data_IF_751712298814
#
_entry.id   IF_751712298814
#
_cell.length_a   1.000
_cell.length_b   1.000
_cell.length_c   1.000
_cell.angle_alpha   90.00
_cell.angle_beta   90.00
_cell.angle_gamma   90.00
#
_symmetry.space_group_name_H-M   'P 1'
#
loop_
_entity.id
_entity.type
_entity.pdbx_description
1 polymer ?
#
# COMPACT_ATOMS: atom_id res chain seq x y z
N UNK A 1 -23.03 10.89 -1.05
CA UNK A 1 -21.75 10.69 -0.06
C UNK A 1 -22.51 9.35 0.74
N UNK A 2 -23.92 9.85 1.29
CA UNK A 2 -24.25 8.76 2.16
C UNK A 2 -24.76 7.16 1.60
N UNK A 3 -24.83 7.54 0.50
CA UNK A 3 -25.23 5.94 -0.67
C UNK A 3 -24.11 5.15 -0.46
N UNK A 4 -22.91 6.05 -0.89
CA UNK A 4 -21.74 5.10 -0.46
C UNK A 4 -20.98 4.01 0.21
N UNK A 5 -21.02 4.92 1.35
CA UNK A 5 -20.96 4.08 2.77
C UNK A 5 -21.56 3.28 3.01
N UNK A 6 -23.16 3.46 2.66
CA UNK A 6 -24.09 2.48 2.81
C UNK A 6 -23.55 1.04 2.13
N UNK A 7 -23.49 1.79 0.95
CA UNK A 7 -23.57 0.01 -0.18
C UNK A 7 -21.93 -0.61 0.56
N UNK A 8 -21.04 0.17 1.16
CA UNK A 8 -19.74 -1.06 1.59
C UNK A 8 -19.93 -1.56 2.94
N UNK A 9 -20.94 -0.79 3.69
CA UNK A 9 -21.56 -1.33 4.70
C UNK A 9 -22.15 -2.65 4.46
N UNK A 10 -23.32 -3.12 3.53
CA UNK A 10 -23.63 -3.90 3.14
C UNK A 10 -22.73 -5.00 2.61
N UNK A 11 -21.69 -4.32 2.04
CA UNK A 11 -20.32 -5.66 1.54
C UNK A 11 -19.84 -6.20 2.78
N UNK A 12 -19.50 -5.29 4.10
CA UNK A 12 -18.82 -5.90 5.18
C UNK A 12 -19.95 -6.93 5.85
N UNK A 13 -21.05 -6.24 5.75
CA UNK A 13 -22.92 -7.14 6.48
C UNK A 13 -22.18 -8.77 5.76
N UNK A 14 -22.37 -8.20 4.20
CA UNK A 14 -22.45 -9.85 3.64
C UNK A 14 -21.17 -10.78 3.77
N UNK A 15 -19.92 -10.05 4.08
CA UNK A 15 -18.80 -11.33 4.17
C UNK A 15 -19.04 -11.33 5.48
N UNK A 16 -19.44 -11.05 6.73
CA UNK A 16 -19.55 -11.25 7.95
C UNK A 16 -20.96 -11.95 8.03
N UNK A 17 -21.57 -12.09 6.78
CA UNK A 17 -23.15 -13.46 7.11
C UNK A 17 -22.83 -14.71 6.38
N UNK A 18 -21.49 -14.66 5.40
CA UNK A 18 -21.10 -15.63 4.65
C UNK A 18 -19.81 -16.33 5.50
N UNK A 19 -19.07 -15.30 5.99
CA UNK A 19 -17.43 -15.61 6.60
C UNK A 19 -17.34 -14.98 8.17
N UNK A 20 -18.40 -15.85 8.87
CA UNK A 20 -18.35 -15.35 10.33
C UNK A 20 -16.71 -15.35 11.43
N UNK A 21 -16.32 -15.91 10.52
CA UNK A 21 -15.06 -16.30 10.97
C UNK A 21 -13.68 -15.28 11.07
N UNK A 22 -14.19 -14.34 10.02
CA UNK A 22 -13.07 -13.35 9.70
C UNK A 22 -12.78 -12.09 10.90
N UNK A 23 -11.42 -11.99 10.82
CA UNK A 23 -11.07 -11.36 12.19
C UNK A 23 -10.76 -9.46 11.55
N UNK A 24 -10.43 -9.83 10.78
CA UNK A 24 -10.06 -7.95 9.58
C UNK A 24 -10.67 -8.16 8.30
N UNK A 25 -11.72 -6.53 8.23
CA UNK A 25 -11.96 -6.42 6.66
C UNK A 25 -10.67 -5.36 6.54
N UNK A 26 -10.23 -5.39 4.91
CA UNK A 26 -9.96 -4.26 4.39
C UNK A 26 -10.60 -3.96 3.02
N UNK A 27 -10.82 -2.50 2.88
CA UNK A 27 -11.06 -2.39 1.45
C UNK A 27 -10.00 -1.89 0.71
N UNK A 28 -10.51 -1.76 -0.17
CA UNK A 28 -9.08 -0.70 -1.16
C UNK A 28 -9.01 0.50 -1.14
N UNK A 29 -8.10 1.21 -1.87
CA UNK A 29 -7.84 2.07 -1.92
C UNK A 29 -8.84 3.35 -2.38
N UNK A 30 -9.15 4.66 -2.06
CA UNK A 30 -10.45 5.52 -1.90
C UNK A 30 -11.78 5.00 -2.39
N UNK A 31 -11.92 3.75 -1.78
CA UNK A 31 -12.98 2.79 -1.78
C UNK A 31 -14.35 3.32 -1.52
N UNK A 32 -14.51 4.63 -0.22
CA UNK A 32 -16.04 4.73 0.09
C UNK A 32 -15.97 6.09 -1.17
N UNK A 33 -15.34 6.93 -1.42
CA UNK A 33 -15.42 8.55 -2.37
C UNK A 33 -15.07 8.32 -3.53
N UNK A 34 -14.22 7.38 -3.80
CA UNK A 34 -13.06 7.48 -5.36
C UNK A 34 -11.78 8.59 -5.46
N UNK A 35 -11.72 9.00 -6.32
CA UNK A 35 -10.29 9.65 -6.67
C UNK A 35 -10.85 11.03 -7.02
N UNK A 36 -12.11 11.23 -6.21
CA UNK A 36 -12.05 13.08 -6.76
C UNK A 36 -11.80 14.04 -5.19
N UNK A 37 -10.72 14.73 -5.59
CA UNK A 37 -10.22 15.47 -4.59
C UNK A 37 -11.48 16.87 -3.50
N UNK A 38 -12.48 16.89 -4.77
CA UNK A 38 -13.45 17.29 -4.06
C UNK A 38 -14.84 17.01 -3.43
N UNK A 39 -14.44 15.05 -2.84
CA UNK A 39 -15.01 14.93 -2.08
C UNK A 39 -14.20 14.41 -0.71
N UNK A 40 -13.12 15.46 -1.15
CA UNK A 40 -12.26 15.61 0.28
C UNK A 40 -12.98 15.80 1.83
N UNK A 41 -12.86 14.95 2.79
CA UNK A 41 -13.28 14.91 4.22
C UNK A 41 -12.34 15.45 5.61
N UNK A 42 -12.83 16.15 5.92
CA UNK A 42 -12.45 15.89 7.42
C UNK A 42 -11.99 14.87 8.32
N UNK A 43 -10.87 14.36 9.26
CA UNK A 43 -10.78 13.75 9.95
C UNK A 43 -10.87 13.81 11.22
N UNK A 44 -11.18 13.31 12.04
CA UNK A 44 -12.68 12.48 11.91
C UNK A 44 -13.73 12.98 11.38
N UNK A 45 -14.75 12.54 10.39
CA UNK A 45 -16.15 12.91 10.31
C UNK A 45 -17.50 11.85 9.71
N UNK A 46 -18.28 12.10 9.38
CA UNK A 46 -19.24 11.16 9.31
C UNK A 46 -18.54 9.71 8.86
N UNK A 47 -18.44 9.74 7.72
CA UNK A 47 -18.11 8.20 6.98
C UNK A 47 -17.31 7.52 7.59
N UNK A 48 -16.46 8.02 8.74
CA UNK A 48 -15.72 7.33 9.72
C UNK A 48 -16.14 7.35 10.96
N UNK A 49 -16.97 7.69 11.16
CA UNK A 49 -17.89 7.44 12.60
C UNK A 49 -18.83 5.85 12.33
N UNK A 50 -19.71 6.14 10.75
CA UNK A 50 -20.01 4.72 10.24
C UNK A 50 -18.88 3.38 10.23
N UNK A 51 -18.19 3.62 9.66
CA UNK A 51 -17.32 2.72 9.79
C UNK A 51 -16.79 1.99 11.29
N UNK A 52 -16.32 2.90 12.41
CA UNK A 52 -16.40 2.93 13.48
C UNK A 52 -17.46 1.95 13.99
N UNK A 53 -18.81 2.29 13.41
CA UNK A 53 -20.19 1.37 14.15
C UNK A 53 -19.93 -0.04 13.43
N UNK A 54 -19.53 0.14 12.20
CA UNK A 54 -19.69 -1.12 11.32
C UNK A 54 -18.80 -2.11 12.22
N UNK A 55 -16.95 -1.28 12.24
CA UNK A 55 -16.49 -2.34 13.38
C UNK A 55 -16.95 -2.96 14.41
N UNK A 56 -17.71 -2.21 14.95
CA UNK A 56 -17.81 -2.31 17.01
C UNK A 56 -18.98 -3.52 16.52
N UNK A 57 -20.00 -3.08 15.88
CA UNK A 57 -20.76 -4.23 15.41
C UNK A 57 -20.74 -5.67 14.97
N UNK A 58 -19.83 -5.68 14.52
CA UNK A 58 -19.15 -6.92 13.87
C UNK A 58 -18.34 -7.59 14.60
N UNK A 59 -17.30 -6.88 15.73
CA UNK A 59 -16.55 -6.77 16.12
C UNK A 59 -14.86 -7.11 15.39
N UNK A 60 -14.81 -6.67 14.35
CA UNK A 60 -13.76 -6.80 13.48
C UNK A 60 -12.57 -5.69 13.73
N UNK A 61 -11.47 -6.44 13.10
CA UNK A 61 -10.84 -5.16 12.49
C UNK A 61 -10.94 -4.69 11.33
N UNK A 62 -11.42 -3.15 11.34
CA UNK A 62 -11.75 -2.34 9.81
C UNK A 62 -10.38 -0.94 9.40
N UNK A 63 -9.93 -1.68 7.56
CA UNK A 63 -9.07 -1.03 7.50
C UNK A 63 -9.57 -0.38 6.30
N UNK A 64 -10.07 1.05 6.27
CA UNK A 64 -11.01 1.72 5.50
C UNK A 64 -10.82 1.88 4.09
N UNK A 65 -9.23 1.56 3.72
CA UNK A 65 -9.07 1.37 2.04
C UNK A 65 -8.19 2.51 1.96
N UNK A 66 -9.00 3.69 1.89
CA UNK A 66 -8.49 5.05 2.23
C UNK A 66 -9.45 6.18 1.51
N UNK A 67 -9.36 7.18 2.40
CA UNK A 67 -10.20 8.75 1.90
C UNK A 67 -9.07 10.04 1.75
N UNK A 68 -9.77 11.10 0.92
CA UNK A 68 -8.50 12.10 0.56
C UNK A 68 -9.90 13.27 2.07
N UNK A 69 -8.69 12.54 2.93
CA UNK A 69 -8.42 13.91 3.87
C UNK A 69 -8.25 15.22 3.54
N UNK A 70 -9.09 15.92 4.42
CA UNK A 70 -8.88 17.68 4.64
C UNK A 70 -8.53 17.68 6.14
N UNK A 71 -7.07 18.36 5.64
CA UNK A 71 -6.26 18.59 7.37
C UNK A 71 -5.49 19.64 6.89
N UNK A 72 -5.44 20.68 7.96
CA UNK A 72 -4.31 21.83 7.88
C UNK A 72 -4.06 22.64 6.67
N UNK A 73 -5.60 23.06 5.77
CA UNK A 73 -5.33 23.90 4.28
C UNK A 73 -5.15 22.74 3.09
N UNK A 74 -4.54 21.28 3.77
CA UNK A 74 -4.09 20.31 2.62
C UNK A 74 -5.21 19.01 2.42
N UNK A 75 -4.96 18.72 1.19
CA UNK A 75 -5.35 17.14 1.40
C UNK A 75 -4.41 15.77 1.09
N UNK A 76 -4.97 14.74 1.81
CA UNK A 76 -3.90 14.26 1.58
C UNK A 76 -5.03 12.74 1.65
N UNK A 77 -3.94 11.60 1.05
CA UNK A 77 -4.49 10.74 0.93
C UNK A 77 -5.00 9.54 2.43
N UNK A 78 -5.69 9.16 2.69
CA UNK A 78 -5.41 9.20 4.17
C UNK A 78 -6.22 7.46 4.72
N UNK A 79 -5.36 6.61 5.21
CA UNK A 79 -6.29 5.33 5.78
C UNK A 79 -6.24 5.13 7.08
N UNK A 80 -7.45 4.64 7.73
CA UNK A 80 -8.04 4.50 8.79
C UNK A 80 -7.43 3.26 9.35
N UNK A 81 -7.44 2.90 10.68
CA UNK A 81 -7.69 1.53 11.14
C UNK A 81 -8.29 1.75 12.46
N UNK A 82 -9.40 0.89 12.32
CA UNK A 82 -10.26 0.53 13.12
C UNK A 82 -10.47 -0.54 14.17
N UNK A 83 -10.54 -0.46 15.43
CA UNK A 83 -10.12 -2.08 16.54
C UNK A 83 -11.71 -2.60 16.40
N UNK A 84 -12.26 -3.86 17.13
CA UNK A 84 -12.93 -4.01 17.24
C UNK A 84 -14.35 -3.40 18.08
N UNK A 85 -13.68 -2.42 18.90
CA UNK A 85 -14.26 -2.00 19.71
C UNK A 85 -14.83 -0.53 18.73
N UNK A 86 -14.56 -0.15 17.57
CA UNK A 86 -14.82 0.76 17.01
C UNK A 86 -14.24 1.99 17.37
N UNK A 87 -13.08 2.08 17.50
CA UNK A 87 -11.66 3.01 18.32
C UNK A 87 -11.09 3.48 16.90
N UNK A 88 -10.91 4.37 16.36
CA UNK A 88 -9.24 4.37 15.21
C UNK A 88 -8.45 4.79 15.99
N UNK A 89 -7.57 3.66 15.70
CA UNK A 89 -6.13 3.17 16.57
C UNK A 89 -4.95 4.14 15.71
N UNK A 90 -5.58 4.56 14.54
CA UNK A 90 -4.29 5.11 14.17
C UNK A 90 -5.19 5.86 12.35
N UNK A 91 -4.58 6.47 11.70
CA UNK A 91 -4.26 7.06 10.62
C UNK A 91 -2.97 7.22 10.09
N UNK A 92 -2.65 6.79 8.36
CA UNK A 92 -1.84 6.36 7.86
C UNK A 92 -2.06 7.58 6.77
N UNK A 93 -1.38 8.35 6.44
CA UNK A 93 -1.51 9.67 4.89
C UNK A 93 -0.43 8.60 3.82
N UNK A 94 -0.99 8.63 3.10
CA UNK A 94 0.26 7.91 1.55
C UNK A 94 1.13 9.05 1.32
N UNK A 95 2.31 8.24 1.52
CA UNK A 95 4.06 8.89 1.28
C UNK A 95 4.10 9.30 0.02
N UNK A 96 3.98 8.79 -0.82
CA UNK A 96 4.43 8.87 -2.52
C UNK A 96 2.93 9.36 -3.31
N UNK A 97 2.05 10.71 -2.72
CA UNK A 97 1.25 10.86 -4.07
C UNK A 97 1.57 10.52 -4.95
N UNK A 98 1.06 9.75 -6.31
CA UNK A 98 0.68 9.36 -7.51
C UNK A 98 0.56 10.70 -8.35
N UNK A 99 1.54 11.12 -8.27
CA UNK A 99 1.60 11.92 -9.27
C UNK A 99 2.89 11.98 -10.61
N UNK A 100 1.78 12.78 -11.48
CA UNK A 100 0.32 14.12 -11.49
C UNK A 100 -0.33 13.67 -11.11
N UNK A 101 -1.02 12.75 -11.48
CA UNK A 101 -2.65 12.16 -11.30
C UNK A 101 -3.29 12.73 -9.92
N UNK A 102 -2.19 12.68 -8.66
CA UNK A 102 -3.08 12.96 -7.77
C UNK A 102 -2.28 14.62 -7.58
N UNK A 103 -2.06 15.36 -8.12
CA UNK A 103 -1.72 16.82 -7.70
C UNK A 103 -2.31 17.36 -6.91
N UNK A 104 -2.15 17.94 -5.98
CA UNK A 104 -2.61 18.65 -5.23
C UNK A 104 -2.78 17.45 -3.82
N UNK A 105 -2.79 16.81 -3.61
CA UNK A 105 -2.43 15.84 -2.29
C UNK A 105 -1.32 15.63 -1.81
N UNK A 106 -0.66 15.90 -0.61
CA UNK A 106 0.07 16.53 -0.11
C UNK A 106 0.42 15.12 0.48
N UNK A 107 1.80 14.92 0.49
CA UNK A 107 2.60 13.89 1.21
C UNK A 107 2.57 13.32 2.54
N UNK A 108 2.62 12.18 3.11
CA UNK A 108 2.72 12.03 4.36
C UNK A 108 3.98 11.81 4.77
N UNK A 109 4.29 11.81 6.46
CA UNK A 109 5.70 11.55 6.47
C UNK A 109 5.73 10.93 7.55
N UNK A 110 4.42 9.89 8.12
CA UNK A 110 4.93 9.13 9.07
C UNK A 110 4.60 7.57 8.73
N UNK A 111 5.49 6.41 9.02
CA UNK A 111 5.14 5.13 9.01
C UNK A 111 3.94 4.46 9.73
N UNK A 112 3.35 3.81 9.59
CA UNK A 112 2.39 3.18 10.54
C UNK A 112 2.83 1.59 11.01
N UNK A 113 2.61 1.28 12.22
CA UNK A 113 2.57 -0.22 12.16
C UNK A 113 1.64 -0.48 13.86
N UNK A 114 0.98 -1.22 13.81
CA UNK A 114 0.39 -1.60 15.12
C UNK A 114 0.15 -2.93 15.29
N UNK A 115 0.40 -3.35 16.88
CA UNK A 115 0.16 -4.73 17.47
C UNK A 115 -1.13 -4.76 17.38
N UNK A 116 -1.52 -6.49 17.20
CA UNK A 116 -2.74 -6.90 17.50
C UNK A 116 -2.35 -7.92 18.55
N UNK A 117 -2.57 -7.94 19.98
CA UNK A 117 -2.06 -8.81 21.00
C UNK A 117 -2.18 -10.56 20.78
N UNK A 118 -1.54 -10.96 21.07
CA UNK A 118 -1.55 -12.39 21.05
C UNK A 118 -1.47 -13.17 19.00
N UNK A 119 -1.52 -12.10 18.65
CA UNK A 119 -1.44 -12.02 17.06
C UNK A 119 -0.10 -11.93 16.40
N UNK A 120 -0.18 -10.95 16.31
CA UNK A 120 1.32 -10.06 15.72
C UNK A 120 0.96 -8.52 15.62
N UNK A 121 2.35 -8.30 14.13
CA UNK A 121 2.25 -6.32 13.88
C UNK A 121 2.19 -6.54 12.58
N UNK A 122 1.15 -5.67 12.16
CA UNK A 122 0.48 -4.82 10.98
C UNK A 122 1.04 -3.92 10.35
N UNK A 123 1.35 -3.62 9.26
CA UNK A 123 2.06 -1.98 8.82
C UNK A 123 1.08 -1.53 7.83
N UNK A 124 1.14 -0.61 7.11
CA UNK A 124 0.12 0.32 5.85
C UNK A 124 1.40 0.62 5.06
N UNK A 125 0.85 0.14 3.76
CA UNK A 125 1.11 1.11 2.27
C UNK A 125 0.08 1.30 1.71
N UNK A 126 0.42 2.63 0.90
CA UNK A 126 -0.78 3.02 0.29
C UNK A 126 -0.81 3.52 -1.71
N UNK A 127 -1.14 2.45 -2.21
CA UNK A 127 -0.86 2.20 -3.43
C UNK A 127 0.57 2.52 -3.61
N UNK A 128 1.09 3.87 -4.37
CA UNK A 128 2.06 4.10 -5.13
C UNK A 128 3.59 4.06 -4.01
N UNK A 129 3.44 3.89 -3.04
CA UNK A 129 4.44 3.91 -1.59
C UNK A 129 5.13 2.27 -2.16
N UNK A 130 4.12 1.80 -2.36
CA UNK A 130 5.17 -0.04 -2.61
C UNK A 130 6.23 0.27 -3.72
N UNK A 131 5.71 0.69 -4.74
CA UNK A 131 7.03 0.83 -5.24
C UNK A 131 8.51 1.56 -5.20
N UNK A 132 8.55 2.40 -4.00
CA UNK A 132 9.48 2.04 -3.03
C UNK A 132 10.11 1.64 -2.10
N UNK A 133 10.97 0.93 -2.42
CA UNK A 133 11.46 -0.53 -1.01
C UNK A 133 11.83 -0.17 -0.19
N UNK A 134 12.54 1.13 0.16
CA UNK A 134 12.37 2.37 1.64
C UNK A 134 11.19 1.65 2.57
N UNK A 135 9.95 1.77 1.77
CA UNK A 135 8.45 2.52 2.69
C UNK A 135 8.61 0.59 3.15
N UNK A 136 8.72 -0.22 2.27
CA UNK A 136 8.10 -1.82 3.06
C UNK A 136 9.38 -2.38 3.54
N UNK A 137 10.63 -1.72 3.44
CA UNK A 137 11.70 -1.97 4.43
C UNK A 137 11.32 -1.43 5.83
N UNK A 138 11.55 -0.31 5.65
CA UNK A 138 11.30 0.74 6.80
C UNK A 138 10.25 -0.18 7.74
N UNK A 139 8.97 -0.47 7.12
CA UNK A 139 7.44 -0.86 7.85
C UNK A 139 8.61 -2.72 8.57
N UNK A 140 8.93 -3.04 7.66
CA UNK A 140 9.19 -4.63 8.31
C UNK A 140 10.40 -4.39 9.04
N UNK A 141 11.20 -3.30 9.50
CA UNK A 141 12.39 -2.90 9.91
C UNK A 141 11.83 -2.59 11.19
N UNK A 142 10.51 -2.03 11.60
CA UNK A 142 9.91 -1.47 12.55
C UNK A 142 8.68 -2.88 12.88
N UNK A 143 9.14 -4.22 12.05
CA UNK A 143 8.31 -5.27 12.53
C UNK A 143 7.10 -5.76 12.22
N UNK A 144 7.02 -5.03 10.89
CA UNK A 144 5.21 -5.67 10.47
C UNK A 144 5.74 -6.81 10.05
N UNK A 145 4.66 -7.66 10.51
CA UNK A 145 4.41 -9.14 9.90
C UNK A 145 3.34 -9.68 8.47
N UNK A 146 2.60 -8.46 8.39
CA UNK A 146 1.87 -8.32 7.41
C UNK A 146 2.11 -6.97 6.58
N UNK A 147 2.11 -6.83 5.64
CA UNK A 147 1.68 -5.25 4.97
C UNK A 147 0.41 -5.46 4.27
N UNK A 148 -0.59 -4.57 4.96
CA UNK A 148 -2.11 -4.18 4.19
C UNK A 148 -1.73 -2.56 3.35
N UNK A 149 -2.50 -3.20 1.69
CA UNK A 149 -1.84 -2.31 1.01
C UNK A 149 -2.73 -2.48 -0.03
N UNK A 150 -3.90 -1.01 0.74
CA UNK A 150 -5.06 -0.96 -0.47
C UNK A 150 -4.15 0.04 -1.82
N UNK A 151 -5.07 -0.55 -2.94
CA UNK A 151 -4.81 0.06 -4.23
C UNK A 151 -5.42 0.48 -5.07
N UNK A 152 -5.70 1.42 -6.47
CA UNK A 152 -6.32 1.91 -7.11
C UNK A 152 -5.37 1.72 -8.22
N UNK A 153 -5.53 0.67 -8.80
CA UNK A 153 -4.86 0.99 -10.54
C UNK A 153 -6.18 0.29 -11.48
N UNK A 154 -6.16 1.07 -11.89
CA UNK A 154 -6.65 0.53 -13.54
C UNK A 154 -6.22 0.67 -14.78
N UNK A 155 -4.93 0.76 -14.71
CA UNK A 155 -3.91 1.28 -15.86
C UNK A 155 -3.57 -0.37 -16.46
N UNK A 156 -2.45 -0.31 -17.84
CA UNK A 156 -1.93 -1.20 -18.02
C UNK A 156 -1.04 -1.75 -17.22
N UNK A 157 -0.40 -0.80 -16.16
CA UNK A 157 0.78 -1.33 -15.14
C UNK A 157 0.32 -1.88 -14.10
N UNK A 158 -0.84 -2.62 -13.96
CA UNK A 158 -1.68 -3.49 -12.51
C UNK A 158 -0.37 -4.74 -12.59
N UNK A 159 -0.09 -5.30 -13.78
CA UNK A 159 0.43 -6.76 -13.57
C UNK A 159 1.85 -6.26 -13.33
N UNK A 160 2.31 -5.02 -13.44
CA UNK A 160 3.91 -4.44 -12.71
C UNK A 160 3.59 -4.20 -10.90
N UNK A 161 2.39 -3.68 -10.51
CA UNK A 161 2.32 -3.47 -9.44
C UNK A 161 2.23 -4.43 -8.64
N UNK A 162 1.44 -5.80 -9.22
CA UNK A 162 1.40 -7.20 -8.58
C UNK A 162 2.98 -7.96 -8.70
N UNK A 163 3.82 -7.78 -9.73
CA UNK A 163 5.22 -7.86 -8.81
C UNK A 163 6.00 -7.28 -8.19
N UNK A 164 5.51 -6.15 -8.62
CA UNK A 164 6.47 -5.29 -6.60
C UNK A 164 5.66 -5.95 -5.89
N UNK A 165 4.35 -6.14 -5.37
CA UNK A 165 4.03 -6.68 -4.34
C UNK A 165 4.46 -8.24 -3.70
N UNK A 166 4.57 -9.04 -5.30
CA UNK A 166 4.92 -10.24 -5.46
C UNK A 166 6.47 -10.78 -4.68
N UNK A 167 7.14 -9.54 -5.50
CA UNK A 167 8.65 -9.20 -4.73
C UNK A 167 9.20 -8.86 -3.28
N UNK A 168 7.84 -7.77 -2.90
CA UNK A 168 7.92 -7.40 -1.51
C UNK A 168 7.98 -8.40 -0.79
N UNK A 169 6.59 -9.06 -0.99
CA UNK A 169 6.66 -10.66 0.21
C UNK A 169 8.00 -11.10 0.36
N UNK A 170 8.39 -11.56 -0.47
CA UNK A 170 9.61 -12.35 -0.69
C UNK A 170 10.96 -11.82 0.13
N UNK A 171 10.93 -10.42 -0.29
CA UNK A 171 12.40 -9.46 -0.16
C UNK A 171 12.23 -9.20 1.43
N UNK A 172 11.03 -9.18 1.67
CA UNK A 172 10.49 -8.65 3.07
C UNK A 172 10.25 -9.89 4.15
N UNK A 173 9.97 -10.56 3.98
CA UNK A 173 9.70 -12.05 4.25
C UNK A 173 8.64 -11.74 4.80
N UNK A 174 7.08 -10.85 4.58
CA UNK A 174 6.22 -10.52 5.57
C UNK A 174 4.67 -11.46 4.24
N UNK A 175 3.64 -11.16 4.88
CA UNK A 175 2.37 -10.94 4.19
C UNK A 175 2.47 -9.67 3.51
N UNK A 176 1.84 -9.58 1.97
CA UNK A 176 1.29 -8.85 1.54
C UNK A 176 -0.11 -8.98 0.78
N UNK A 177 -0.73 -8.49 1.47
CA UNK A 177 -2.32 -8.24 0.94
C UNK A 177 -2.25 -6.56 -0.01
N UNK A 178 -2.25 -6.90 -0.92
CA UNK A 178 -2.50 -6.05 -2.08
C UNK A 178 -4.09 -6.16 -2.88
N UNK A 179 -4.72 -4.89 -2.41
CA UNK A 179 -6.42 -4.85 -2.79
C UNK A 179 -6.57 -3.91 -3.80
N UNK A 180 -6.62 -4.36 -4.93
CA UNK A 180 -7.16 -3.38 -5.39
C UNK A 180 -8.81 -3.08 -5.85
N UNK A 181 -9.37 -1.88 -5.51
CA UNK A 181 -10.66 -1.83 -6.14
C UNK A 181 -11.19 -2.00 -7.64
N UNK A 182 -12.38 -2.08 -7.75
CA UNK A 182 -13.16 -1.78 -9.45
C UNK A 182 -14.15 -0.88 -9.32
N UNK A 183 -14.40 -0.43 -10.37
CA UNK A 183 -14.94 0.32 -10.85
C UNK A 183 -14.29 1.73 -11.35
N UNK A 184 -14.88 2.95 -10.46
CA UNK A 184 -14.07 4.35 -11.30
C UNK A 184 -12.50 4.19 -10.63
N UNK A 185 -11.56 3.43 -10.50
CA UNK A 185 -10.47 3.79 -10.30
C UNK A 185 -9.95 2.53 -9.88
N UNK A 186 -10.43 1.09 -10.61
CA UNK A 186 -9.83 0.15 -10.26
C UNK A 186 -10.03 -1.22 -11.60
N UNK A 187 -9.19 -2.18 -11.79
CA UNK A 187 -9.67 -2.98 -12.36
C UNK A 187 -9.37 -4.36 -12.12
N UNK A 188 -9.32 -4.45 -10.29
CA UNK A 188 -9.70 -5.42 -10.01
C UNK A 188 -8.28 -6.23 -9.52
N UNK A 189 -8.14 -7.52 -9.65
CA UNK A 189 -6.80 -8.27 -9.72
C UNK A 189 -5.96 -8.25 -8.37
N UNK A 190 -6.93 -7.76 -6.92
CA UNK A 190 -6.38 -8.13 -5.71
C UNK A 190 -5.66 -9.45 -5.73
N UNK A 191 -4.47 -9.13 -4.98
CA UNK A 191 -3.47 -10.67 -4.72
C UNK A 191 -2.81 -10.40 -3.41
N UNK A 192 -3.15 -11.34 -2.85
CA UNK A 192 -2.18 -11.89 -1.88
C UNK A 192 -0.69 -13.08 -1.61
N UNK A 193 -0.33 -12.43 -1.27
CA UNK A 193 1.58 -12.96 -1.08
C UNK A 193 1.85 -13.83 0.46
N UNK A 194 2.44 -14.60 0.38
CA UNK A 194 2.98 -15.46 1.52
C UNK A 194 4.57 -14.79 1.62
N UNK A 195 5.48 -15.07 3.39
CA UNK A 195 6.50 -14.50 3.34
C UNK A 195 7.61 -15.17 2.57
N UNK A 196 6.97 -16.34 1.95
CA UNK A 196 8.20 -17.22 0.64
C UNK A 196 7.61 -16.98 -0.88
N UNK A 197 7.03 -15.70 -0.83
CA UNK A 197 6.99 -15.31 -2.48
C UNK A 197 5.56 -15.86 -2.79
N UNK A 198 4.87 -16.89 -2.29
CA UNK A 198 4.02 -18.03 -2.58
C UNK A 198 2.79 -16.36 -2.73
N UNK A 199 1.97 -17.02 -4.07
CA UNK A 199 0.89 -16.42 -4.68
C UNK A 199 -0.22 -16.94 -3.88
N UNK A 200 -0.94 -16.87 -2.49
CA UNK A 200 -2.22 -17.40 -1.93
C UNK A 200 -3.31 -17.19 -3.13
N UNK A 201 -3.69 -16.49 -3.20
CA UNK A 201 -4.63 -15.82 -3.90
C UNK A 201 -4.39 -14.89 -4.98
N UNK A 202 -5.21 -14.84 -5.90
CA UNK A 202 -5.30 -13.67 -7.05
C UNK A 202 -7.06 -13.30 -7.46
N UNK A 203 -7.60 -12.69 -7.72
CA UNK A 203 -9.07 -12.08 -8.27
C UNK A 203 -8.68 -12.42 -9.59
N UNK A 204 -9.57 -11.96 -10.00
CA UNK A 204 -9.81 -11.55 -11.19
C UNK A 204 -10.93 -10.24 -11.23
N UNK A 205 -10.81 -10.01 -12.51
CA UNK A 205 -11.57 -8.42 -13.00
C UNK A 205 -13.26 -8.35 -12.47
N UNK A 206 -13.49 -8.86 -11.86
CA UNK A 206 -14.96 -9.02 -11.31
C UNK A 206 -14.82 -8.94 -9.78
N UNK A 207 -16.04 -8.47 -9.48
CA UNK A 207 -16.20 -7.97 -7.42
C UNK A 207 -15.94 -9.74 -6.39
N UNK A 208 -15.36 -9.64 -5.90
CA UNK A 208 -14.76 -11.04 -5.19
C UNK A 208 -14.44 -10.50 -3.69
N UNK A 209 -15.09 -11.34 -2.70
CA UNK A 209 -14.82 -11.40 -1.09
C UNK A 209 -13.79 -12.58 -1.15
N UNK A 210 -12.56 -11.97 -0.51
CA UNK A 210 -11.08 -12.91 -0.51
C UNK A 210 -11.04 -13.40 0.87
N UNK A 211 -11.96 -14.25 1.47
CA UNK A 211 -11.42 -14.55 3.08
C UNK A 211 -10.28 -15.29 2.90
N UNK A 212 -9.05 -15.16 3.91
CA UNK A 212 -7.93 -15.70 3.31
C UNK A 212 -7.62 -15.92 5.17
N UNK A 213 -6.69 -17.15 5.47
CA UNK A 213 -5.98 -17.28 6.23
C UNK A 213 -4.90 -17.50 6.72
N UNK A 214 -3.74 -16.26 7.34
CA UNK A 214 -2.70 -16.59 7.28
C UNK A 214 -2.05 -17.18 8.56
N UNK A 215 -1.06 -17.62 8.72
CA UNK A 215 -0.38 -18.21 9.93
C UNK A 215 0.83 -17.27 10.24
N UNK A 216 0.82 -16.04 10.93
CA UNK A 216 2.12 -15.42 11.13
C UNK A 216 3.12 -16.56 11.74
N UNK A 217 3.51 -17.55 12.29
CA UNK A 217 4.60 -18.35 12.46
C UNK A 217 5.53 -18.59 11.16
N UNK A 218 5.01 -18.30 10.39
CA UNK A 218 5.40 -18.56 8.80
C UNK A 218 6.32 -17.40 8.54
N UNK A 219 5.82 -16.13 8.76
CA UNK A 219 6.73 -14.85 9.13
C UNK A 219 8.46 -15.15 10.17
N UNK A 220 7.81 -15.68 10.81
CA UNK A 220 8.89 -15.69 11.93
C UNK A 220 10.14 -16.90 11.85
N UNK A 221 9.18 -18.08 11.38
CA UNK A 221 10.11 -18.95 10.73
C UNK A 221 11.07 -18.57 9.71
N UNK A 222 10.13 -17.84 8.64
CA UNK A 222 10.96 -17.09 7.16
C UNK A 222 12.09 -16.27 7.82
N UNK A 223 11.80 -15.73 8.59
CA UNK A 223 12.90 -14.77 9.40
C UNK A 223 13.95 -14.97 10.18
N UNK A 224 13.42 -16.46 10.65
CA UNK A 224 14.62 -17.28 11.36
C UNK A 224 15.89 -17.99 11.00
N UNK A 225 15.20 -18.69 9.77
CA UNK A 225 15.59 -19.56 8.99
C UNK A 225 16.25 -19.35 8.04
N UNK A 226 15.39 -18.22 7.21
CA UNK A 226 15.15 -18.16 6.00
C UNK A 226 14.37 -18.74 5.13
N UNK A 227 14.40 -18.03 3.85
CA UNK A 227 13.17 -18.50 2.71
C UNK A 227 14.22 -20.30 2.55
N UNK A 228 13.34 -21.30 2.49
CA UNK A 228 13.70 -22.74 2.41
C UNK A 228 15.28 -23.32 3.00
N UNK A 229 15.68 -22.38 4.12
CA UNK A 229 16.73 -22.61 4.80
C UNK A 229 17.83 -21.60 4.10
N UNK A 230 17.87 -21.19 3.57
CA UNK A 230 18.29 -20.11 2.60
C UNK A 230 18.42 -18.51 2.69
N UNK A 231 17.84 -18.07 1.77
CA UNK A 231 18.24 -16.49 2.10
C UNK A 231 17.66 -15.86 3.61
N UNK A 232 18.39 -15.35 4.14
CA UNK A 232 18.05 -15.19 5.54
C UNK A 232 18.11 -13.08 5.40
N UNK A 233 16.94 -12.49 4.62
CA UNK A 233 17.29 -11.11 4.25
C UNK A 233 17.63 -9.85 5.28
N UNK A 234 16.35 -9.77 6.24
CA UNK A 234 16.35 -9.17 7.67
C UNK A 234 17.73 -9.21 8.53
N UNK A 235 18.24 -10.65 8.49
CA UNK A 235 19.53 -10.74 9.31
C UNK A 235 21.11 -10.07 8.79
N UNK A 236 20.94 -10.63 7.37
CA UNK A 236 22.12 -9.89 6.74
C UNK A 236 21.98 -8.32 6.40
N UNK A 237 20.55 -7.56 6.35
CA UNK A 237 20.40 -6.34 6.56
C UNK A 237 21.04 -5.85 7.91
N UNK A 238 20.38 -6.52 9.00
CA UNK A 238 21.02 -6.05 10.40
C UNK A 238 22.29 -5.88 10.26
N UNK A 239 22.93 -7.38 10.17
CA UNK A 239 24.53 -7.48 10.04
C UNK A 239 25.47 -6.74 9.73
N UNK A 240 24.85 -6.73 8.07
CA UNK A 240 25.47 -5.73 7.23
C UNK A 240 25.01 -4.86 7.05
N UNK A 241 25.10 -3.30 8.29
CA UNK A 241 24.91 -1.89 7.85
C UNK A 241 25.61 -0.95 6.39
N UNK A 242 24.92 -1.29 5.66
CA UNK A 242 25.58 -0.57 4.61
C UNK A 242 24.82 1.00 4.71
N UNK A 243 25.95 2.12 4.18
CA UNK A 243 25.29 2.96 4.54
C UNK A 243 25.07 3.68 3.16
N UNK A 244 23.84 4.01 2.19
CA UNK A 244 23.37 4.02 0.44
C UNK A 244 23.60 5.84 0.47
N UNK A 245 24.43 6.02 -0.51
CA UNK A 245 25.07 7.07 -0.75
C UNK A 245 24.01 8.14 -1.03
N UNK A 246 22.72 7.77 -1.74
CA UNK A 246 21.80 8.08 -2.21
C UNK A 246 20.74 8.92 -1.19
N UNK A 247 21.14 8.33 -0.13
CA UNK A 247 20.18 8.90 1.26
C UNK A 247 21.56 9.90 2.23
N UNK A 248 22.28 9.86 1.88
CA UNK A 248 23.38 11.31 2.35
C UNK A 248 22.77 12.90 1.88
N UNK A 249 23.17 13.44 3.06
CA UNK A 249 23.31 14.90 2.59
C UNK A 249 24.00 15.01 1.71
N UNK A 250 23.86 16.14 0.82
CA UNK A 250 25.10 16.48 -0.23
C UNK A 250 25.06 15.43 -1.16
N UNK A 251 24.59 14.35 -1.56
CA UNK A 251 24.75 13.31 -2.31
C UNK A 251 24.26 13.93 -3.51
N UNK A 252 25.20 13.88 -4.58
CA UNK A 252 25.15 14.43 -6.26
C UNK A 252 23.71 13.99 -6.88
N UNK A 253 22.72 14.84 -6.56
CA UNK A 253 21.94 14.41 -7.83
C UNK A 253 21.13 15.03 -8.92
N UNK A 254 22.53 15.44 -9.36
CA UNK A 254 22.52 16.24 -11.20
C UNK A 254 22.12 15.48 -11.82
N UNK A 255 22.48 13.39 -11.93
CA UNK A 255 21.62 12.54 -12.83
C UNK A 255 19.91 12.87 -12.81
N UNK A 256 19.39 12.88 -11.46
CA UNK A 256 18.05 12.59 -11.10
C UNK A 256 17.66 13.97 -11.60
N UNK A 257 17.85 15.33 -11.18
CA UNK A 257 17.81 16.79 -11.52
C UNK A 257 17.83 16.49 -13.28
N UNK A 258 18.41 16.01 -13.89
CA UNK A 258 18.33 15.38 -15.21
C UNK A 258 17.33 14.73 -15.91
N UNK A 259 16.56 14.63 -15.23
CA UNK A 259 15.33 13.49 -15.76
C UNK A 259 14.26 14.99 -15.99
N UNK A 260 14.29 15.67 -15.27
CA UNK A 260 13.25 16.81 -15.89
C UNK A 260 12.22 17.45 -15.19
N UNK A 261 11.11 17.30 -15.13
CA UNK A 261 10.00 17.86 -14.64
C UNK A 261 9.23 16.91 -14.12
N UNK A 262 8.33 15.93 -13.27
CA UNK A 262 7.33 15.07 -13.03
C UNK A 262 5.83 15.57 -13.67
N UNK A 263 5.65 15.23 -14.58
CA UNK A 263 4.47 15.53 -15.58
C UNK A 263 4.59 14.26 -16.62
N UNK A 264 2.63 14.11 -17.11
CA UNK A 264 2.38 13.41 -17.86
C UNK A 264 2.64 13.63 -19.19
N UNK A 265 3.13 12.73 -19.96
CA UNK A 265 3.49 12.87 -21.38
C UNK A 265 2.15 13.61 -21.85
N UNK A 266 2.03 14.73 -22.64
CA UNK A 266 1.14 15.25 -23.88
C UNK A 266 1.02 15.15 -25.02
N UNK A 267 0.24 14.69 -25.38
CA UNK A 267 -0.12 14.66 -27.34
C UNK A 267 0.96 15.52 -28.10
N UNK A 268 1.08 16.25 -27.64
CA UNK A 268 1.59 18.29 -27.80
C UNK A 268 3.27 18.04 -28.19
N UNK A 269 3.54 17.32 -26.95
CA UNK A 269 5.04 17.00 -26.48
C UNK A 269 5.67 16.25 -27.69
N UNK A 270 5.11 16.09 -28.46
CA UNK A 270 5.94 15.00 -29.56
C UNK A 270 6.75 13.86 -29.33
N UNK A 271 7.68 12.82 -29.86
CA UNK A 271 8.17 11.64 -29.21
C UNK A 271 9.48 12.09 -28.56
N UNK A 272 9.37 12.25 -27.13
CA UNK A 272 10.23 12.68 -25.93
C UNK A 272 10.20 14.14 -26.03
N UNK A 273 10.99 14.45 -24.93
CA UNK A 273 11.58 15.56 -24.73
C UNK A 273 13.15 15.63 -26.05
N UNK A 274 13.39 17.03 -26.28
CA UNK A 274 14.02 17.04 -27.48
C UNK A 274 15.58 17.46 -26.86
N UNK A 275 15.65 17.09 -25.28
CA UNK A 275 16.76 17.60 -24.66
C UNK A 275 17.63 16.41 -24.04
N UNK A 276 16.63 15.14 -24.08
CA UNK A 276 17.67 14.05 -23.64
C UNK A 276 19.22 14.34 -24.35
N UNK A 277 20.04 14.99 -23.71
CA UNK A 277 21.33 14.26 -23.89
C UNK A 277 21.79 13.08 -23.74
N UNK A 278 22.22 12.41 -24.89
CA UNK A 278 22.47 11.19 -24.59
C UNK A 278 23.78 11.03 -23.68
N UNK A 279 23.94 10.58 -22.48
CA UNK A 279 25.09 10.71 -22.19
C UNK A 279 25.63 9.55 -22.76
N UNK A 280 27.22 10.10 -23.24
CA UNK A 280 28.08 9.19 -23.85
C UNK A 280 28.00 7.82 -22.93
N UNK A 281 27.42 6.42 -23.92
CA UNK A 281 27.45 5.27 -23.32
C UNK A 281 29.49 5.57 -23.36
N UNK A 282 30.31 4.59 -22.42
CA UNK A 282 31.26 4.86 -21.56
C UNK A 282 31.55 3.22 -22.45
N UNK A 283 31.84 3.09 -23.67
CA UNK A 283 31.85 1.48 -23.88
C UNK A 283 33.23 1.07 -22.54
N UNK A 284 32.80 -0.03 -22.40
CA UNK A 284 33.70 -0.79 -21.57
C UNK A 284 34.52 -1.42 -22.34
N UNK A 285 35.67 -0.89 -21.84
CA UNK A 285 36.61 -1.76 -21.96
C UNK A 285 36.65 -3.58 -22.04
N UNK A 286 36.44 -3.89 -23.68
CA UNK A 286 36.96 -5.81 -23.49
C UNK A 286 38.23 -5.61 -22.85
N UNK A 287 37.59 -6.57 -21.84
CA UNK A 287 39.11 -7.58 -21.30
C UNK A 287 39.60 -8.36 -22.90
#
# INVERSE_FOLDING_TARGET
EFRRVLFRSQRIDLTMHLYPWVQMVMLSELAIFGPLLHHAQPLPGGAEEELQTIARHHRIWLVNGSIYERRDGGIYNTTSVIDPEGHVIGRYSKMFPFTPLEAGVQPGEEFFVWDIEGVGRFGLLNCYDMWFPETSRQLTAMGAEVILHPVMTHTIDRDIDLTVAHATSAMMQCYVFDINGLGAGGNGQSAVFDPSGRKLHQADTTEQIIPIEIDLEQVRRSRERGIRGLGQMAKSFRDRPAEFPVYREGFDRSYLDGLGALATPRRADGPGPANVKTLPVRRTLAL
#
